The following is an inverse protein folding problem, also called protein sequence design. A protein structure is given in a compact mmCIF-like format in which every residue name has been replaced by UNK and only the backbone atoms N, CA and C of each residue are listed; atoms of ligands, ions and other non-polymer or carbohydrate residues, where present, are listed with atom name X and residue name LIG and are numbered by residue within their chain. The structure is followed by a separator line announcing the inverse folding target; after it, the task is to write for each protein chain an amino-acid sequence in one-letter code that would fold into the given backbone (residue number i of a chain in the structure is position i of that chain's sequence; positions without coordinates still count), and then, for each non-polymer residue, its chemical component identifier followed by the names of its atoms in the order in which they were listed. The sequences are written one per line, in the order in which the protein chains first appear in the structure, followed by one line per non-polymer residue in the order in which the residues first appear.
data_IF_956366328255
#
_entry.id   IF_956366328255
#
_cell.length_a   1.000
_cell.length_b   1.000
_cell.length_c   1.000
_cell.angle_alpha   90.00
_cell.angle_beta   90.00
_cell.angle_gamma   90.00
#
_symmetry.space_group_name_H-M   'P 1'
#
loop_
_entity.id
_entity.type
_entity.pdbx_description
1 polymer ?
#
# COMPACT_ATOMS: atom_id res chain seq x y z
N UNK A 1 -39.82 -19.64 -7.95
CA UNK A 1 -38.86 -19.17 -7.64
C UNK A 1 -37.91 -19.42 -9.02
N UNK A 2 -37.65 -18.22 -9.80
CA UNK A 2 -36.83 -18.75 -10.72
C UNK A 2 -35.41 -18.67 -10.71
N UNK A 3 -34.31 -19.89 -10.42
CA UNK A 3 -33.36 -19.99 -10.35
C UNK A 3 -32.61 -19.16 -11.90
N UNK A 4 -31.58 -18.30 -11.36
CA UNK A 4 -30.96 -17.49 -12.40
C UNK A 4 -29.59 -18.50 -13.23
N UNK A 5 -29.89 -18.27 -14.38
CA UNK A 5 -28.72 -19.72 -14.97
C UNK A 5 -27.68 -19.25 -14.54
N UNK A 6 -26.43 -19.77 -13.91
CA UNK A 6 -25.16 -18.53 -13.90
C UNK A 6 -24.41 -18.18 -15.18
N UNK A 7 -24.06 -17.20 -14.49
CA UNK A 7 -23.43 -16.41 -15.64
C UNK A 7 -22.11 -16.92 -15.48
N UNK A 8 -22.19 -17.30 -16.71
CA UNK A 8 -20.39 -17.90 -17.52
C UNK A 8 -19.50 -17.04 -17.53
N UNK A 9 -18.12 -16.27 -16.88
CA UNK A 9 -17.64 -15.52 -16.89
C UNK A 9 -16.62 -15.74 -18.44
N UNK A 10 -16.82 -17.15 -18.69
CA UNK A 10 -16.41 -17.22 -19.97
C UNK A 10 -16.97 -16.98 -21.12
N UNK A 11 -16.65 -16.29 -22.56
CA UNK A 11 -17.29 -16.64 -23.75
C UNK A 11 -16.96 -17.67 -24.41
N UNK A 12 -15.51 -17.67 -24.71
CA UNK A 12 -14.43 -18.21 -25.89
C UNK A 12 -14.60 -17.48 -27.15
N UNK A 13 -15.33 -16.33 -27.00
CA UNK A 13 -15.60 -15.46 -28.11
C UNK A 13 -14.15 -14.61 -28.86
N UNK A 14 -12.67 -14.60 -27.99
CA UNK A 14 -11.83 -14.04 -27.87
C UNK A 14 -10.77 -15.11 -28.38
N UNK A 15 -11.07 -16.54 -28.37
CA UNK A 15 -10.12 -17.70 -28.51
C UNK A 15 -9.29 -17.76 -29.88
N UNK A 16 -9.74 -16.80 -30.80
CA UNK A 16 -9.42 -16.46 -32.27
C UNK A 16 -8.85 -14.92 -32.23
N UNK A 17 -7.92 -14.66 -30.82
CA UNK A 17 -7.37 -13.95 -30.62
C UNK A 17 -7.15 -12.42 -30.71
N UNK A 18 -8.77 -11.85 -30.68
CA UNK A 18 -8.97 -10.45 -31.02
C UNK A 18 -10.07 -10.85 -29.67
N UNK A 19 -10.46 -8.98 -29.67
CA UNK A 19 -11.37 -8.68 -28.36
C UNK A 19 -12.46 -7.40 -28.73
N UNK A 20 -13.43 -7.60 -28.12
CA UNK A 20 -14.18 -6.27 -28.38
C UNK A 20 -14.08 -5.29 -27.75
N UNK A 21 -14.09 -3.52 -28.64
CA UNK A 21 -14.29 -2.65 -27.79
C UNK A 21 -15.57 -2.64 -27.43
N UNK A 22 -15.75 -1.43 -26.22
CA UNK A 22 -17.06 -1.42 -25.33
C UNK A 22 -18.16 -0.36 -26.52
N UNK A 23 -18.82 -0.60 -26.47
CA UNK A 23 -20.01 -0.11 -27.65
C UNK A 23 -19.85 -0.74 -29.04
N UNK A 24 -19.07 -1.33 -29.62
CA UNK A 24 -18.99 -2.00 -30.88
C UNK A 24 -17.63 -1.90 -31.71
N UNK A 25 -17.18 -3.17 -32.21
CA UNK A 25 -15.85 -3.12 -32.87
C UNK A 25 -15.09 -4.13 -32.35
N UNK A 26 -14.42 -5.24 -33.17
CA UNK A 26 -13.16 -6.02 -32.27
C UNK A 26 -11.98 -5.66 -33.10
N UNK A 27 -10.76 -6.01 -32.10
CA UNK A 27 -9.46 -5.89 -32.68
C UNK A 27 -8.89 -6.87 -31.93
N UNK A 28 -7.20 -6.84 -32.58
CA UNK A 28 -6.30 -7.62 -32.11
C UNK A 28 -6.29 -7.53 -30.74
N UNK A 29 -6.33 -8.80 -30.01
CA UNK A 29 -5.40 -8.58 -28.13
C UNK A 29 -4.34 -7.65 -28.18
N UNK A 30 -3.28 -7.95 -29.40
CA UNK A 30 -2.30 -7.02 -29.39
C UNK A 30 -2.09 -6.13 -30.10
N UNK A 31 -3.61 -5.02 -30.02
CA UNK A 31 -3.56 -3.69 -30.54
C UNK A 31 -3.19 -2.87 -29.29
N UNK A 32 -2.50 -1.61 -29.80
CA UNK A 32 -2.10 -0.42 -28.57
C UNK A 32 -3.19 -0.38 -27.25
N UNK A 33 -4.35 -0.14 -28.53
CA UNK A 33 -5.57 0.19 -27.55
C UNK A 33 -5.79 -0.95 -26.34
N UNK A 34 -5.57 -2.12 -26.32
CA UNK A 34 -5.98 -2.95 -25.70
C UNK A 34 -4.57 -3.11 -24.63
N UNK A 35 -3.37 -2.85 -24.70
CA UNK A 35 -2.12 -2.63 -24.19
C UNK A 35 -2.54 -1.47 -23.38
N UNK A 36 -3.01 -0.08 -23.43
CA UNK A 36 -3.38 0.64 -22.68
C UNK A 36 -4.36 0.97 -21.71
N UNK A 37 -5.45 0.24 -21.83
CA UNK A 37 -6.60 0.23 -20.77
C UNK A 37 -5.95 -1.43 -19.80
N UNK A 38 -5.63 -2.33 -20.75
CA UNK A 38 -5.29 -3.21 -19.54
C UNK A 38 -3.97 -2.87 -18.71
N UNK A 39 -3.22 -1.73 -19.23
CA UNK A 39 -2.47 -1.22 -18.12
C UNK A 39 -3.25 -0.65 -17.11
N UNK A 40 -3.84 -0.17 -17.08
CA UNK A 40 -4.55 0.64 -16.27
C UNK A 40 -5.76 0.05 -15.19
N UNK A 41 -5.78 -0.97 -15.85
CA UNK A 41 -6.39 -2.32 -15.50
C UNK A 41 -5.55 -3.54 -14.07
N UNK A 42 -4.46 -3.04 -14.49
CA UNK A 42 -3.29 -3.60 -13.74
C UNK A 42 -2.77 -2.99 -12.73
N UNK A 43 -2.79 -1.48 -12.91
CA UNK A 43 -2.98 -0.35 -12.14
C UNK A 43 -4.34 -0.30 -10.63
N UNK A 44 -5.35 -0.58 -11.54
CA UNK A 44 -6.52 -0.41 -10.79
C UNK A 44 -5.82 -1.77 -9.69
N UNK A 45 -5.58 -2.91 -10.01
CA UNK A 45 -5.47 -4.38 -9.40
C UNK A 45 -4.23 -3.96 -8.33
N UNK A 46 -3.36 -3.42 -8.58
CA UNK A 46 -2.11 -2.64 -8.01
C UNK A 46 -2.83 -1.60 -6.37
N UNK A 47 -3.86 -1.01 -6.89
CA UNK A 47 -4.34 -0.03 -6.22
C UNK A 47 -5.46 -1.60 -5.26
N UNK A 48 -5.21 -2.21 -5.20
CA UNK A 48 -6.76 -3.06 -4.65
C UNK A 48 -5.58 -3.53 -3.53
N UNK A 49 -4.64 -4.12 -4.17
CA UNK A 49 -3.73 -4.70 -2.85
C UNK A 49 -3.40 -3.74 -2.03
N UNK A 50 -3.26 -2.40 -2.49
CA UNK A 50 -2.68 -1.55 -1.31
C UNK A 50 -4.20 -0.99 -0.67
N UNK A 51 -5.02 -0.72 -1.01
CA UNK A 51 -6.37 -0.67 -0.63
C UNK A 51 -6.27 -2.23 0.51
N UNK A 52 -6.07 -3.38 0.47
CA UNK A 52 -6.42 -4.63 1.06
C UNK A 52 -5.25 -4.55 2.30
N UNK A 53 -4.50 -3.86 2.19
CA UNK A 53 -3.38 -3.54 3.35
C UNK A 53 -3.14 -2.31 3.82
N UNK A 54 -4.17 -1.37 3.35
CA UNK A 54 -4.18 -0.21 4.23
C UNK A 54 -4.74 -0.38 5.14
N UNK A 55 -4.50 0.82 6.59
CA UNK A 55 -5.52 0.58 7.15
C UNK A 55 -6.97 1.62 7.25
N UNK A 56 -8.18 0.70 8.06
CA UNK A 56 -8.94 1.54 8.02
C UNK A 56 -9.42 3.14 8.32
N UNK A 57 -9.97 3.82 7.40
CA UNK A 57 -10.26 5.14 7.58
C UNK A 57 -9.47 6.05 5.93
N UNK A 58 -9.51 7.54 6.22
CA UNK A 58 -9.55 7.97 4.93
C UNK A 58 -8.52 7.33 3.30
N UNK A 59 -7.78 7.03 3.91
CA UNK A 59 -6.66 6.70 2.52
C UNK A 59 -7.28 5.33 2.24
N UNK A 60 -7.77 4.30 2.68
CA UNK A 60 -8.73 3.64 1.97
C UNK A 60 -9.60 3.59 1.50
N UNK A 61 -10.64 4.66 1.71
CA UNK A 61 -11.95 5.32 1.14
C UNK A 61 -11.31 5.81 -0.59
N UNK A 62 -10.06 7.02 0.02
CA UNK A 62 -9.40 7.11 -1.22
C UNK A 62 -9.03 6.56 -2.45
N UNK A 63 -8.09 5.73 -1.56
CA UNK A 63 -7.56 4.57 -2.86
C UNK A 63 -9.08 3.80 -3.94
N UNK A 64 -10.33 3.30 -3.15
CA UNK A 64 -11.21 2.83 -3.75
C UNK A 64 -11.77 4.00 -4.39
N UNK A 65 -11.89 5.37 -4.08
CA UNK A 65 -11.96 6.93 -5.14
C UNK A 65 -11.46 6.02 -6.26
N UNK A 66 -10.36 6.34 -6.33
CA UNK A 66 -9.04 6.63 -7.24
C UNK A 66 -9.23 4.96 -8.61
N UNK A 67 -9.40 3.68 -7.63
CA UNK A 67 -10.08 2.75 -8.31
C UNK A 67 -10.94 3.06 -9.29
N UNK A 68 -11.99 3.62 -8.69
CA UNK A 68 -13.30 3.75 -9.60
C UNK A 68 -12.95 5.04 -10.64
N UNK A 69 -12.21 6.06 -10.20
CA UNK A 69 -12.35 7.05 -11.43
C UNK A 69 -11.13 6.17 -12.14
N UNK A 70 -10.30 5.47 -12.00
CA UNK A 70 -9.27 4.59 -13.75
C UNK A 70 -10.28 3.50 -14.05
N UNK A 71 -11.13 3.30 -13.31
CA UNK A 71 -12.77 2.94 -13.74
C UNK A 71 -12.85 3.17 -15.39
N UNK A 72 -13.46 4.56 -14.83
CA UNK A 72 -13.88 5.68 -16.27
C UNK A 72 -12.80 5.82 -17.18
N UNK A 73 -11.10 6.07 -16.63
CA UNK A 73 -10.50 6.07 -17.65
C UNK A 73 -10.27 4.96 -18.86
N UNK A 74 -10.48 3.59 -18.13
CA UNK A 74 -10.37 2.39 -18.59
C UNK A 74 -11.55 1.89 -19.54
N UNK A 75 -12.80 2.61 -19.35
CA UNK A 75 -13.82 2.90 -20.05
C UNK A 75 -13.70 3.64 -21.31
N UNK A 76 -13.21 4.67 -21.22
CA UNK A 76 -12.72 6.01 -22.01
C UNK A 76 -12.16 5.44 -23.07
N UNK A 77 -10.87 4.21 -22.61
CA UNK A 77 -9.38 3.82 -23.86
C UNK A 77 -10.34 2.70 -24.15
N UNK A 78 -11.34 1.68 -23.81
CA UNK A 78 -12.17 0.53 -24.10
C UNK A 78 -12.97 1.06 -25.40
N UNK A 79 -13.49 2.60 -25.68
CA UNK A 79 -14.27 2.78 -26.40
C UNK A 79 -13.97 2.93 -27.53
N UNK A 80 -14.62 2.74 -28.69
CA UNK A 80 -14.42 2.95 -29.88
C UNK A 80 -14.83 4.40 -30.39
N UNK A 81 -13.47 4.68 -31.38
CA UNK A 81 -13.54 6.88 -31.47
C UNK A 81 -15.12 6.71 -31.91
N UNK A 82 -15.34 5.94 -32.58
CA UNK A 82 -16.45 6.38 -33.06
C UNK A 82 -17.98 6.17 -32.25
N UNK A 83 -18.07 5.46 -31.28
CA UNK A 83 -19.35 5.50 -30.06
C UNK A 83 -18.95 6.47 -29.18
N UNK A 84 -17.79 7.14 -29.16
CA UNK A 84 -17.31 7.65 -27.92
C UNK A 84 -18.56 8.63 -27.15
N UNK A 85 -19.33 9.43 -28.30
CA UNK A 85 -20.62 9.99 -28.05
C UNK A 85 -21.09 9.38 -26.79
N UNK A 86 -21.61 8.05 -26.89
CA UNK A 86 -22.34 7.15 -26.15
C UNK A 86 -21.78 7.23 -24.62
N UNK A 87 -20.60 7.45 -24.08
CA UNK A 87 -19.93 7.92 -22.85
C UNK A 87 -20.67 8.87 -22.40
N UNK A 88 -20.90 8.84 -20.69
CA UNK A 88 -21.16 10.18 -19.57
C UNK A 88 -20.22 10.91 -19.03
N UNK A 89 -19.77 11.93 -18.52
CA UNK A 89 -18.71 12.31 -17.90
C UNK A 89 -19.05 12.07 -16.66
N UNK A 90 -17.47 11.76 -16.34
CA UNK A 90 -16.99 11.02 -14.98
C UNK A 90 -17.90 9.89 -14.43
N UNK A 91 -18.67 9.03 -15.85
CA UNK A 91 -19.08 7.61 -15.05
C UNK A 91 -18.37 6.50 -16.42
N UNK A 92 -18.25 7.33 -17.65
CA UNK A 92 -17.35 6.05 -18.50
C UNK A 92 -16.53 7.69 -19.55
N UNK A 93 -16.89 8.80 -19.03
CA UNK A 93 -15.74 9.89 -19.88
C UNK A 93 -15.23 10.47 -19.17
N UNK A 94 -13.50 10.27 -19.24
CA UNK A 94 -12.76 11.37 -18.54
C UNK A 94 -12.89 12.93 -18.77
N UNK A 95 -12.96 13.72 -17.47
CA UNK A 95 -13.20 15.04 -17.64
C UNK A 95 -12.20 15.67 -17.07
N UNK A 96 -12.26 16.84 -17.14
CA UNK A 96 -11.58 18.08 -16.48
C UNK A 96 -11.14 17.73 -14.75
N UNK A 97 -12.81 18.29 -14.28
CA UNK A 97 -13.16 18.19 -13.12
C UNK A 97 -12.33 16.93 -12.16
N UNK A 98 -12.06 15.78 -13.22
CA UNK A 98 -11.49 14.59 -11.90
C UNK A 98 -9.67 14.82 -12.11
N UNK A 99 -9.51 15.83 -13.21
CA UNK A 99 -7.55 16.22 -13.02
C UNK A 99 -7.85 17.02 -11.88
N UNK A 100 -8.44 18.41 -11.68
CA UNK A 100 -8.24 19.50 -10.63
C UNK A 100 -8.95 19.02 -9.38
N UNK A 101 -9.50 17.79 -9.38
CA UNK A 101 -9.60 17.07 -7.82
C UNK A 101 -8.94 16.17 -7.25
N UNK A 102 -8.14 15.65 -8.47
CA UNK A 102 -6.97 14.46 -8.16
C UNK A 102 -5.77 15.90 -7.59
N UNK A 103 -5.55 16.90 -8.05
CA UNK A 103 -5.09 17.89 -8.15
C UNK A 103 -5.05 18.60 -6.97
N UNK A 104 -5.44 18.63 -6.52
CA UNK A 104 -6.40 19.78 -5.00
C UNK A 104 -6.08 18.69 -3.98
N UNK A 105 -6.20 16.92 -4.01
CA UNK A 105 -5.77 16.50 -3.26
C UNK A 105 -4.29 15.96 -3.15
N UNK A 106 -3.53 16.10 -4.61
CA UNK A 106 -2.25 16.25 -3.95
C UNK A 106 -1.53 17.27 -3.52
N UNK A 107 -2.27 18.60 -4.03
CA UNK A 107 -1.45 19.79 -2.88
C UNK A 107 -1.86 19.64 -1.69
N UNK A 108 -3.42 19.62 -1.03
CA UNK A 108 -3.52 19.40 0.59
C UNK A 108 -2.88 18.58 0.84
N UNK A 109 -2.46 17.17 0.72
CA UNK A 109 -1.18 15.90 0.90
C UNK A 109 -0.18 16.56 1.02
N UNK A 110 0.34 17.38 0.32
CA UNK A 110 1.87 17.96 0.27
C UNK A 110 1.74 19.11 1.30
N UNK A 111 0.81 19.58 1.57
CA UNK A 111 0.87 20.75 2.42
C UNK A 111 1.07 19.98 3.74
N UNK A 112 0.55 19.13 4.43
CA UNK A 112 -0.22 18.27 5.64
C UNK A 112 1.58 17.12 5.61
N UNK A 113 2.08 16.67 4.52
CA UNK A 113 3.19 16.14 4.94
C UNK A 113 4.44 17.17 3.58
N UNK A 114 5.00 17.52 4.45
CA UNK A 114 6.40 18.18 3.28
C UNK A 114 7.10 17.25 3.20
N UNK A 115 7.65 17.09 1.82
CA UNK A 115 8.07 16.31 1.09
C UNK A 115 10.01 16.76 1.39
N UNK A 116 10.52 15.48 1.38
CA UNK A 116 12.05 15.90 1.42
C UNK A 116 12.82 16.17 -0.10
N UNK A 117 14.08 16.65 0.09
CA UNK A 117 14.25 17.08 -0.92
C UNK A 117 15.67 15.60 -1.94
N UNK A 118 15.08 14.43 -1.23
CA UNK A 118 15.98 13.89 -1.84
C UNK A 118 15.22 11.90 -2.36
N UNK A 119 15.62 11.51 -3.10
CA UNK A 119 14.99 10.04 -3.25
C UNK A 119 14.78 9.40 -2.42
N UNK A 120 13.29 8.89 -1.98
CA UNK A 120 13.18 7.99 -1.21
C UNK A 120 13.38 6.40 -1.49
N UNK A 121 13.94 5.37 -0.76
CA UNK A 121 13.93 4.13 -0.90
C UNK A 121 12.07 3.97 -0.92
N UNK A 122 11.55 3.29 -1.88
CA UNK A 122 10.33 2.57 -1.69
C UNK A 122 10.17 1.29 -0.52
N UNK A 123 9.21 1.22 -0.01
CA UNK A 123 8.92 0.09 1.07
C UNK A 123 8.93 0.47 2.72
N UNK A 124 8.20 1.70 2.70
CA UNK A 124 8.97 2.06 4.58
C UNK A 124 7.87 0.96 5.06
N UNK A 125 6.43 0.87 4.66
CA UNK A 125 5.56 0.00 5.25
C UNK A 125 4.61 -1.17 4.32
N UNK A 126 4.09 -1.72 5.01
CA UNK A 126 2.99 -3.01 3.39
C UNK A 126 2.79 -1.66 2.74
N UNK A 127 1.71 -0.77 3.35
CA UNK A 127 0.81 -0.31 2.49
C UNK A 127 1.19 0.70 1.62
N UNK A 128 2.10 1.69 1.87
CA UNK A 128 3.56 2.26 1.21
C UNK A 128 4.15 1.34 0.76
N UNK A 129 4.72 0.41 0.62
CA UNK A 129 5.55 -0.83 -0.93
C UNK A 129 4.18 -0.76 -1.71
N UNK A 130 3.29 -0.99 -1.20
CA UNK A 130 2.01 -1.37 -2.39
C UNK A 130 1.77 -0.46 -3.20
N UNK A 131 1.32 1.17 -3.03
CA UNK A 131 1.21 2.25 -3.34
C UNK A 131 2.65 2.87 -4.11
N UNK A 132 3.26 2.06 -3.80
CA UNK A 132 4.86 2.63 -4.37
C UNK A 132 4.85 1.52 -5.89
N UNK A 133 4.63 0.37 -5.30
CA UNK A 133 4.38 -0.26 -6.52
C UNK A 133 3.18 0.30 -7.51
N UNK A 134 1.71 -0.21 -7.39
CA UNK A 134 0.66 0.91 -7.62
C UNK A 134 1.38 2.33 -8.69
N UNK A 135 1.98 2.78 -7.75
CA UNK A 135 2.53 4.11 -8.63
C UNK A 135 3.57 3.84 -9.73
N UNK A 136 4.38 3.06 -9.57
CA UNK A 136 5.51 2.42 -11.35
C UNK A 136 4.16 1.80 -12.23
N UNK A 137 2.74 1.24 -11.90
CA UNK A 137 1.96 0.40 -13.03
C UNK A 137 1.34 1.87 -13.27
N UNK A 138 0.49 3.13 -12.58
CA UNK A 138 0.31 3.94 -13.02
C UNK A 138 1.01 4.69 -14.30
N UNK A 139 2.47 4.83 -14.00
CA UNK A 139 3.84 5.43 -14.65
C UNK A 139 3.60 4.44 -16.03
N UNK A 140 3.41 2.99 -15.54
CA UNK A 140 3.65 2.33 -17.15
C UNK A 140 2.11 2.85 -17.99
N UNK A 141 1.15 2.70 -17.22
CA UNK A 141 -0.28 2.75 -18.15
C UNK A 141 -0.60 4.20 -18.61
N UNK A 142 0.39 5.16 -17.93
CA UNK A 142 0.62 6.32 -18.55
C UNK A 142 1.68 6.43 -20.06
N UNK A 143 2.84 5.83 -19.71
CA UNK A 143 3.14 5.78 -21.35
C UNK A 143 2.58 4.93 -22.16
N UNK A 144 1.96 4.12 -22.05
CA UNK A 144 1.16 3.21 -23.12
C UNK A 144 -0.49 4.04 -23.42
N UNK A 145 -1.04 4.79 -22.28
CA UNK A 145 -1.66 5.80 -23.52
C UNK A 145 -0.98 7.12 -24.16
N UNK A 146 -0.12 7.09 -23.83
CA UNK A 146 0.94 8.47 -24.38
C UNK A 146 1.43 7.73 -25.91
N UNK A 147 1.92 6.52 -26.17
CA UNK A 147 2.18 5.82 -27.18
C UNK A 147 0.95 5.65 -27.82
N UNK A 148 -0.24 5.18 -27.56
CA UNK A 148 -2.01 5.24 -28.06
C UNK A 148 -2.14 6.19 -28.60
N UNK A 149 -1.53 7.22 -28.09
CA UNK A 149 -2.03 8.87 -29.24
C UNK A 149 -0.99 8.83 -30.05
N UNK A 150 0.37 8.72 -29.46
CA UNK A 150 1.32 9.49 -30.61
C UNK A 150 0.90 8.24 -32.11
N UNK A 151 0.53 6.90 -32.02
CA UNK A 151 -0.21 6.19 -32.71
C UNK A 151 -1.30 6.67 -33.75
N UNK A 152 -2.04 7.40 -32.87
CA UNK A 152 -3.45 7.54 -33.72
C UNK A 152 -3.00 8.53 -34.07
N UNK A 153 -2.17 9.49 -33.47
CA UNK A 153 -1.58 10.97 -34.61
C UNK A 153 -0.98 10.93 -35.96
N UNK A 154 -1.05 9.55 -36.28
CA UNK A 154 0.16 9.25 -37.08
C UNK A 154 -0.63 8.37 -38.04
N UNK A 155 -2.07 7.66 -38.09
CA UNK A 155 -2.69 6.89 -38.93
C UNK A 155 -3.61 8.01 -39.51
N UNK A 156 -3.99 8.83 -39.01
CA UNK A 156 -5.25 10.40 -39.53
C UNK A 156 -4.64 11.23 -40.45
N UNK A 157 -3.71 11.32 -40.76
CA UNK A 157 -3.10 12.69 -41.58
C UNK A 157 -3.70 13.93 -41.69
N UNK A 158 -4.35 14.19 -40.41
CA UNK A 158 -4.95 15.93 -40.18
C UNK A 158 -4.81 16.33 -38.92
N UNK A 159 -5.16 17.42 -38.76
CA UNK A 159 -4.96 18.25 -37.64
C UNK A 159 -6.01 17.80 -36.33
N UNK A 160 -5.17 16.98 -35.94
CA UNK A 160 -6.22 15.91 -34.64
C UNK A 160 -6.69 17.20 -33.80
N UNK A 161 -7.77 17.49 -33.52
CA UNK A 161 -8.80 18.66 -32.43
C UNK A 161 -8.76 18.09 -31.54
N UNK A 162 -7.58 18.87 -30.49
CA UNK A 162 -6.42 18.62 -29.97
C UNK A 162 -7.26 18.30 -28.27
N UNK A 163 -8.40 17.80 -27.99
CA UNK A 163 -9.02 17.58 -26.79
C UNK A 163 -9.25 16.25 -26.59
N UNK A 164 -8.34 15.06 -27.53
CA UNK A 164 -8.73 13.71 -27.22
C UNK A 164 -8.53 12.55 -26.68
N UNK A 165 -6.69 12.84 -26.36
CA UNK A 165 -5.94 12.51 -24.86
C UNK A 165 -5.53 13.17 -24.49
N UNK A 166 -5.80 14.99 -24.06
CA UNK A 166 -5.06 15.46 -23.18
C UNK A 166 -5.86 15.19 -21.68
N UNK A 167 -6.93 14.79 -21.79
CA UNK A 167 -7.86 14.92 -20.42
C UNK A 167 -7.64 13.52 -19.82
N UNK A 168 -7.15 12.40 -20.29
CA UNK A 168 -6.78 11.03 -19.61
C UNK A 168 -4.88 11.00 -19.66
N UNK A 169 -4.66 11.47 -20.42
CA UNK A 169 -2.87 11.63 -20.27
C UNK A 169 -2.71 12.81 -19.33
N UNK A 170 -3.96 14.22 -19.11
CA UNK A 170 -3.38 15.05 -18.45
C UNK A 170 -3.58 14.64 -16.97
N UNK A 171 -4.96 13.81 -16.79
CA UNK A 171 -4.80 13.22 -15.44
C UNK A 171 -3.84 12.03 -15.16
N UNK A 172 -3.26 11.61 -16.11
CA UNK A 172 -2.24 10.74 -15.49
C UNK A 172 -0.94 12.06 -15.50
N UNK A 173 -0.38 12.36 -16.53
CA UNK A 173 0.86 12.93 -16.13
C UNK A 173 0.24 14.71 -15.53
N UNK A 174 -0.40 14.76 -14.90
CA UNK A 174 -0.25 16.23 -13.38
C UNK A 174 0.71 16.10 -12.80
N UNK A 175 1.57 17.25 -13.57
CA UNK A 175 3.08 17.62 -13.05
C UNK A 175 3.75 16.97 -11.99
N UNK A 176 4.56 15.33 -12.49
CA UNK A 176 5.61 15.06 -11.86
C UNK A 176 6.76 16.16 -11.52
N UNK A 177 6.41 17.00 -10.44
CA UNK A 177 7.36 17.01 -9.46
C UNK A 177 7.86 16.07 -8.28
N UNK A 178 8.79 15.35 -7.78
CA UNK A 178 9.03 14.28 -6.84
C UNK A 178 9.51 15.36 -5.92
N UNK A 179 8.54 15.38 -5.08
CA UNK A 179 8.89 15.87 -3.50
C UNK A 179 7.48 14.80 -2.87
N UNK A 180 7.66 14.34 -1.85
CA UNK A 180 7.34 12.99 -1.42
C UNK A 180 7.28 12.76 0.25
N UNK A 181 6.06 13.15 0.83
CA UNK A 181 6.49 13.15 2.61
C UNK A 181 6.32 12.43 3.51
N UNK A 182 7.03 12.72 4.47
CA UNK A 182 6.76 12.15 5.94
C UNK A 182 6.56 12.68 7.23
N UNK A 183 5.85 12.70 8.14
CA UNK A 183 5.93 12.85 9.49
C UNK A 183 6.60 12.42 10.13
N UNK A 184 7.63 13.33 10.38
CA UNK A 184 8.26 12.35 11.73
C UNK A 184 7.93 12.92 12.89
N UNK A 185 7.61 11.99 13.92
CA UNK A 185 7.36 12.34 15.29
C UNK A 185 6.05 11.95 15.97
N UNK A 186 5.87 11.02 16.56
CA UNK A 186 4.75 10.78 17.60
C UNK A 186 3.12 10.53 17.01
N UNK A 187 2.42 9.18 17.56
CA UNK A 187 1.79 9.12 18.52
C UNK A 187 0.34 9.01 17.78
N UNK A 188 0.00 7.30 18.02
CA UNK A 188 -1.23 7.03 17.72
C UNK A 188 -1.25 5.62 18.07
N UNK A 189 -1.91 5.11 19.07
CA UNK A 189 -1.70 3.01 18.84
C UNK A 189 -3.63 3.09 19.16
N UNK A 190 -3.58 2.52 17.71
CA UNK A 190 -4.47 2.48 16.91
C UNK A 190 -4.83 1.44 15.66
N UNK A 191 -4.98 0.09 16.12
CA UNK A 191 -5.46 -0.93 15.67
C UNK A 191 -5.28 -1.43 14.13
N UNK A 192 -4.72 -2.44 13.66
CA UNK A 192 -4.70 -3.02 12.14
C UNK A 192 -5.28 -4.65 12.14
N UNK A 193 -5.74 -4.97 11.78
CA UNK A 193 -6.42 -6.48 11.49
C UNK A 193 -5.89 -7.73 11.11
N UNK A 194 -5.38 -8.63 11.56
CA UNK A 194 -5.16 -9.59 11.05
C UNK A 194 -5.51 -10.45 10.17
N UNK A 195 -5.20 -10.60 9.16
CA UNK A 195 -5.38 -11.77 8.64
C UNK A 195 -5.70 -12.79 9.24
N UNK A 196 -6.72 -13.89 8.95
CA UNK A 196 -7.05 -15.78 9.70
C UNK A 196 -6.39 -16.19 8.77
N UNK A 197 -5.32 -17.12 9.37
CA UNK A 197 -5.51 -18.29 8.61
C UNK A 197 -5.97 -19.38 10.02
N UNK A 198 -6.63 -20.31 9.38
CA UNK A 198 -7.54 -20.99 10.66
C UNK A 198 -6.62 -22.33 11.16
N UNK A 199 -5.75 -21.91 12.02
CA UNK A 199 -5.44 -23.30 13.10
C UNK A 199 -6.22 -22.90 14.11
N UNK A 200 -6.56 -24.13 15.00
CA UNK A 200 -8.08 -24.37 15.93
C UNK A 200 -7.71 -24.25 17.04
N UNK A 201 -6.88 -22.69 17.48
CA UNK A 201 -6.18 -22.23 18.82
C UNK A 201 -6.98 -20.82 18.72
N UNK A 202 -7.39 -20.45 19.92
CA UNK A 202 -8.04 -18.63 19.58
C UNK A 202 -6.60 -18.02 19.16
N UNK A 203 -6.99 -17.07 18.75
CA UNK A 203 -6.32 -15.83 18.39
C UNK A 203 -5.44 -15.04 18.80
N UNK A 204 -3.92 -15.80 19.17
CA UNK A 204 -2.95 -14.81 19.98
C UNK A 204 -2.47 -13.97 19.23
N UNK A 205 -2.80 -12.91 20.08
CA UNK A 205 -1.36 -11.76 19.67
C UNK A 205 -0.02 -11.77 19.67
N UNK A 206 1.24 -12.17 18.88
CA UNK A 206 2.23 -12.06 19.11
C UNK A 206 3.10 -10.81 18.55
N UNK A 207 3.98 -10.53 19.71
CA UNK A 207 4.88 -9.14 18.85
C UNK A 207 6.10 -9.30 19.07
N UNK A 208 7.18 -9.35 17.94
CA UNK A 208 8.45 -8.92 18.37
C UNK A 208 8.97 -7.40 18.08
N UNK A 209 9.86 -6.90 18.99
CA UNK A 209 10.32 -6.25 19.24
C UNK A 209 11.64 -6.31 18.66
N UNK A 210 12.42 -5.79 18.06
CA UNK A 210 13.71 -5.82 17.75
C UNK A 210 14.38 -4.87 18.20
N UNK A 211 15.88 -4.65 18.81
CA UNK A 211 16.40 -3.55 19.76
C UNK A 211 17.70 -3.45 19.44
N UNK A 212 17.93 -2.21 18.60
CA UNK A 212 19.79 -1.95 18.40
C UNK A 212 20.11 -1.17 20.37
N UNK A 213 21.04 -1.60 20.41
CA UNK A 213 21.63 -0.72 22.17
C UNK A 213 22.33 0.59 21.63
N UNK A 214 22.35 1.13 22.86
CA UNK A 214 22.77 2.69 22.24
C UNK A 214 24.14 2.84 21.95
N UNK A 215 24.40 3.91 21.32
CA UNK A 215 26.29 3.96 20.65
C UNK A 215 26.73 4.06 22.23
N UNK A 216 27.60 3.11 22.12
CA UNK A 216 28.76 3.50 22.90
C UNK A 216 28.58 2.80 24.34
N UNK A 217 26.84 1.83 24.65
CA UNK A 217 26.78 1.43 25.56
C UNK A 217 27.64 -0.17 25.38
N UNK A 218 27.85 -0.63 26.59
CA UNK A 218 28.53 -1.83 26.50
C UNK A 218 27.55 -2.92 26.38
N UNK A 219 27.54 -4.46 25.79
CA UNK A 219 26.85 -5.37 25.72
C UNK A 219 26.23 -5.91 26.87
N UNK A 220 27.08 -6.07 27.98
CA UNK A 220 26.54 -6.70 29.22
C UNK A 220 25.63 -5.25 29.78
N UNK A 221 25.95 -4.27 29.75
CA UNK A 221 25.29 -2.70 30.33
C UNK A 221 23.76 -2.96 29.28
N UNK A 222 23.64 -3.32 28.22
CA UNK A 222 22.75 -3.57 27.72
C UNK A 222 21.39 -4.62 28.07
N UNK A 223 22.54 -5.65 28.04
CA UNK A 223 21.78 -7.20 29.13
C UNK A 223 21.11 -6.51 30.28
N UNK A 224 21.97 -6.19 31.08
CA UNK A 224 21.49 -5.83 32.86
C UNK A 224 20.34 -4.91 32.51
N UNK A 225 20.37 -3.71 31.86
CA UNK A 225 19.36 -2.77 31.50
C UNK A 225 18.14 -3.08 31.17
N UNK A 226 18.13 -4.15 29.81
CA UNK A 226 16.79 -4.67 29.42
C UNK A 226 16.17 -5.24 30.22
N UNK A 227 16.96 -6.64 30.98
CA UNK A 227 16.27 -7.67 31.98
C UNK A 227 16.12 -7.06 32.87
N UNK A 228 16.70 -6.21 34.16
CA UNK A 228 16.57 -5.45 35.71
C UNK A 228 15.78 -4.32 35.56
N UNK A 229 15.79 -3.63 34.19
CA UNK A 229 15.23 -2.63 34.13
C UNK A 229 13.79 -2.19 33.16
N UNK A 230 14.05 -2.89 32.42
CA UNK A 230 12.68 -2.33 30.94
C UNK A 230 12.19 -3.69 31.02
N UNK A 231 12.52 -4.90 30.96
CA UNK A 231 11.58 -5.85 31.46
C UNK A 231 11.08 -5.76 31.79
N UNK A 232 10.75 -5.34 33.26
CA UNK A 232 9.53 -5.61 34.32
C UNK A 232 8.78 -4.50 34.30
N UNK A 233 9.02 -3.76 33.41
CA UNK A 233 8.00 -2.83 33.29
C UNK A 233 6.60 -3.52 32.52
N UNK A 234 7.00 -4.10 31.68
CA UNK A 234 5.58 -4.86 30.49
C UNK A 234 5.50 -6.00 31.51
N UNK A 235 6.23 -6.66 32.27
CA UNK A 235 6.05 -7.68 32.84
C UNK A 235 5.32 -7.73 34.07
N UNK A 236 5.13 -6.31 34.59
CA UNK A 236 4.74 -6.42 36.26
C UNK A 236 3.89 -5.39 36.06
N UNK A 237 3.55 -4.77 34.73
CA UNK A 237 2.72 -3.55 34.20
C UNK A 237 1.83 -3.30 33.67
N UNK A 238 1.84 -4.90 32.58
CA UNK A 238 0.55 -4.84 31.36
C UNK A 238 -0.43 -6.13 32.21
N UNK A 239 -1.37 -5.91 32.05
CA UNK A 239 -2.29 -6.81 32.70
C UNK A 239 -3.08 -8.01 31.64
N UNK A 240 -2.77 -7.57 30.47
CA UNK A 240 -3.46 -8.87 29.15
C UNK A 240 -2.22 -9.56 28.69
N UNK A 241 -0.79 -9.10 29.38
CA UNK A 241 0.40 -9.85 28.90
C UNK A 241 0.31 -11.38 29.12
N UNK A 242 0.75 -12.14 28.55
CA UNK A 242 0.54 -13.88 28.61
C UNK A 242 1.95 -14.44 28.47
N UNK A 243 3.09 -13.65 28.16
CA UNK A 243 3.98 -13.46 27.36
C UNK A 243 5.02 -12.73 27.18
N UNK A 244 6.11 -12.61 27.73
CA UNK A 244 7.28 -12.29 27.64
C UNK A 244 8.55 -12.79 27.81
N UNK A 245 9.36 -12.75 26.48
CA UNK A 245 10.66 -13.44 26.04
C UNK A 245 11.50 -12.69 25.63
N UNK A 246 13.00 -12.92 25.76
CA UNK A 246 14.27 -11.57 25.54
C UNK A 246 15.38 -12.58 24.81
N UNK A 247 15.12 -12.38 23.35
CA UNK A 247 16.82 -12.94 22.84
C UNK A 247 17.73 -12.03 22.98
N UNK A 248 18.84 -12.35 23.32
CA UNK A 248 19.68 -11.42 23.25
C UNK A 248 21.17 -11.80 22.14
N UNK A 249 21.20 -11.11 21.22
CA UNK A 249 22.61 -11.71 20.14
C UNK A 249 23.50 -11.49 20.60
N UNK A 250 24.59 -13.31 21.33
CA UNK A 250 24.99 -13.49 21.49
C UNK A 250 26.80 -13.41 20.62
N UNK A 251 26.27 -13.48 19.48
CA UNK A 251 27.09 -13.60 18.10
C UNK A 251 26.61 -13.94 17.04
N UNK A 252 27.39 -13.39 15.98
CA UNK A 252 27.06 -13.55 14.45
C UNK A 252 28.32 -13.96 13.72
N UNK A 253 27.71 -14.77 12.42
CA UNK A 253 28.74 -15.00 11.83
C UNK A 253 30.12 -14.37 10.97
N UNK A 254 31.06 -14.66 10.79
CA UNK A 254 32.26 -13.88 10.88
C UNK A 254 32.08 -13.40 8.96
N UNK A 255 32.42 -11.76 9.64
CA UNK A 255 32.13 -10.40 8.64
C UNK A 255 30.75 -10.50 8.41
N UNK A 256 30.06 -10.70 9.52
CA UNK A 256 28.43 -9.69 9.70
C UNK A 256 28.26 -9.02 10.74
N UNK A 257 27.76 -8.19 10.76
CA UNK A 257 27.09 -6.94 11.78
C UNK A 257 26.12 -7.43 12.15
N UNK A 258 25.65 -7.55 13.16
CA UNK A 258 24.25 -7.69 13.41
C UNK A 258 23.60 -6.37 13.30
N UNK A 259 22.28 -6.71 12.87
CA UNK A 259 21.42 -5.41 12.74
C UNK A 259 20.69 -5.34 14.13
N UNK A 260 20.80 -6.02 14.76
CA UNK A 260 19.98 -5.73 16.39
C UNK A 260 21.07 -6.31 17.23
N UNK A 261 20.70 -5.70 18.67
CA UNK A 261 21.68 -6.40 19.95
C UNK A 261 20.41 -7.39 20.75
N UNK A 262 19.21 -7.04 20.47
CA UNK A 262 18.42 -8.23 21.30
C UNK A 262 16.79 -8.13 20.19
N UNK A 263 16.11 -8.97 20.66
CA UNK A 263 14.49 -9.17 20.17
C UNK A 263 13.83 -9.65 21.47
N UNK A 264 12.92 -9.32 21.90
CA UNK A 264 11.30 -9.34 22.82
C UNK A 264 10.18 -10.03 21.71
N UNK A 265 9.80 -11.06 22.34
CA UNK A 265 8.65 -11.50 22.26
C UNK A 265 7.79 -11.21 23.18
N UNK A 266 6.50 -10.89 22.81
CA UNK A 266 5.25 -10.18 23.70
C UNK A 266 4.23 -11.03 22.82
N UNK A 267 3.34 -11.72 23.80
CA UNK A 267 2.12 -12.31 23.59
C UNK A 267 1.11 -12.16 24.43
N UNK A 268 -0.38 -12.22 23.88
CA UNK A 268 -1.56 -11.45 24.04
C UNK A 268 -2.48 -12.68 23.92
N UNK A 269 -4.04 -12.95 24.91
CA UNK A 269 -4.66 -14.07 24.01
C UNK A 269 -5.35 -13.20 22.99
N UNK A 270 -5.40 -11.61 22.58
CA UNK A 270 -6.18 -10.90 21.72
C UNK A 270 -5.76 -9.79 21.53
N UNK A 271 -6.25 -8.89 20.75
CA UNK A 271 -5.92 -7.48 20.16
C UNK A 271 -6.52 -6.66 21.65
N UNK A 272 -7.79 -6.64 22.05
CA UNK A 272 -8.51 -6.16 22.72
C UNK A 272 -7.38 -5.87 24.24
N UNK A 273 -6.90 -6.86 24.68
CA UNK A 273 -5.61 -6.83 25.79
C UNK A 273 -4.48 -6.23 25.37
N UNK A 274 -4.30 -6.53 24.25
CA UNK A 274 -2.75 -5.98 23.39
C UNK A 274 -3.29 -4.49 23.22
N UNK A 275 -4.30 -3.73 22.89
CA UNK A 275 -4.35 -2.63 22.83
C UNK A 275 -4.40 -1.86 24.63
N UNK A 276 -5.10 -2.38 25.13
CA UNK A 276 -5.63 -2.23 26.89
C UNK A 276 -3.63 -2.17 27.40
N UNK A 277 -2.96 -2.81 27.25
CA UNK A 277 -1.82 -2.94 27.84
C UNK A 277 -0.68 -1.12 26.88
N UNK A 278 -0.98 -1.34 25.77
CA UNK A 278 -0.09 -0.60 25.29
C UNK A 278 -0.52 0.84 25.67
N UNK A 279 -1.80 0.99 26.19
CA UNK A 279 -2.27 2.39 26.63
C UNK A 279 -2.40 2.40 27.36
N UNK A 280 -1.68 1.67 28.58
CA UNK A 280 -2.01 1.69 29.78
C UNK A 280 -0.68 2.61 30.46
N UNK A 281 -0.29 3.02 31.52
CA UNK A 281 0.62 4.00 31.96
C UNK A 281 2.09 3.46 31.99
N UNK A 282 1.77 1.62 32.28
CA UNK A 282 2.64 0.83 31.98
C UNK A 282 3.64 0.71 30.43
N UNK A 283 2.43 1.01 29.69
CA UNK A 283 2.93 1.03 28.71
C UNK A 283 3.53 1.96 27.59
N UNK A 284 3.20 3.23 28.12
CA UNK A 284 3.58 4.35 28.06
C UNK A 284 5.02 4.46 28.72
N UNK A 285 5.11 3.94 29.85
CA UNK A 285 6.38 3.79 30.52
C UNK A 285 7.76 2.89 30.13
N UNK A 286 7.19 2.10 29.33
CA UNK A 286 7.70 1.29 28.77
C UNK A 286 8.52 1.43 27.37
N UNK A 287 7.77 2.47 26.57
CA UNK A 287 8.21 3.23 25.26
C UNK A 287 9.13 3.70 25.63
N UNK A 288 9.07 5.38 27.13
CA UNK A 288 9.77 6.33 27.05
C UNK A 288 10.86 5.48 27.59
N UNK A 289 11.35 4.44 28.16
CA UNK A 289 12.41 3.79 28.88
C UNK A 289 13.51 3.31 27.78
N UNK A 290 12.67 3.37 26.09
CA UNK A 290 13.47 2.86 25.91
C UNK A 290 14.55 3.54 25.33
N UNK A 291 14.32 5.08 25.18
CA UNK A 291 15.62 5.88 24.82
C UNK A 291 16.54 5.64 26.11
N UNK A 292 16.61 5.14 27.10
CA UNK A 292 17.50 5.21 27.39
C UNK A 292 18.70 4.37 28.15
N UNK A 293 18.43 2.45 26.56
CA UNK A 293 19.22 1.82 26.27
C UNK A 293 19.48 1.55 24.75
N UNK A 294 17.90 2.11 24.04
CA UNK A 294 18.07 1.73 22.75
C UNK A 294 18.60 2.82 21.85
N UNK A 295 19.05 2.74 20.97
CA UNK A 295 19.69 3.69 19.82
C UNK A 295 18.51 3.48 18.68
N UNK A 296 18.10 2.21 18.13
CA UNK A 296 16.98 2.31 17.39
C UNK A 296 16.13 0.86 17.94
N UNK A 297 14.88 0.88 17.31
CA UNK A 297 14.23 -0.50 17.69
C UNK A 297 13.06 -0.58 16.60
N UNK A 298 12.64 -1.31 16.01
CA UNK A 298 11.44 -2.01 15.46
C UNK A 298 10.55 -3.18 15.86
N UNK A 299 9.21 -2.99 15.56
CA UNK A 299 7.99 -3.74 16.25
C UNK A 299 7.24 -4.26 14.98
N UNK A 300 7.22 -5.55 15.17
CA UNK A 300 6.80 -6.52 14.22
C UNK A 300 5.36 -7.27 14.73
N UNK A 301 4.19 -7.38 14.31
CA UNK A 301 3.06 -8.47 14.56
C UNK A 301 3.48 -9.73 13.98
N UNK A 302 3.69 -10.53 14.20
CA UNK A 302 4.10 -11.85 13.61
C UNK A 302 3.19 -13.23 14.39
N UNK A 303 2.92 -13.64 13.33
CA UNK A 303 2.71 -15.71 13.28
C UNK A 303 3.06 -16.86 13.80
N UNK A 304 3.54 -17.24 14.18
CA UNK A 304 4.15 -18.55 14.87
C UNK A 304 3.43 -19.09 14.61
N UNK A 305 4.10 -20.35 13.44
CA UNK A 305 3.74 -21.44 12.58
C UNK A 305 5.19 -22.34 13.05
N UNK A 306 5.20 -23.65 13.27
CA UNK A 306 6.21 -24.32 13.18
C UNK A 306 5.90 -25.60 12.40
N UNK A 307 6.64 -25.33 11.25
CA UNK A 307 7.11 -26.69 10.35
C UNK A 307 7.90 -26.97 10.85
N UNK A 308 7.61 -28.41 11.31
CA UNK A 308 8.57 -29.88 11.70
C UNK A 308 9.28 -30.55 10.05
#
# INVERSE_FOLDING_TARGET
MAILAPVRIYTKKGDDGTTGLLYGGRIPKSDPTVEAYGSVDEAVAALGLARAVAERGGARELILRLQRELFVVGADLATSPEERDKLRPGVSLVTAEMVERLEGLIDSSVQQHPLPQQFVVPGASPASAALDLARTLVRRAERRTVELRDIGGDRLGGPIRGGRLTASARGMSSRGRSERASPAGAGSIGGTEFSRARTGGRPMVRVHIWVRRKDGMAADDFREYWLAKHAPIARDGYEHLRGYEVDLVTRVPEGQDAPYDGVATLTWEDRDGFKADMQSEAGKRATDDLANFAAAFGLLFVEHAAVK
#
